data_IF_977119021627
#
_entry.id   IF_977119021627
#
_cell.length_a   1.000
_cell.length_b   1.000
_cell.length_c   1.000
_cell.angle_alpha   90.00
_cell.angle_beta   90.00
_cell.angle_gamma   90.00
#
_symmetry.space_group_name_H-M   'P 1'
#
loop_
_entity.id
_entity.type
_entity.pdbx_description
1 polymer ?
#
# COMPACT_ATOMS: atom_id res chain seq x y z
N UNK A 1 14.65 12.00 0.15
CA UNK A 1 14.16 11.22 1.30
C UNK A 1 13.81 12.14 2.63
N UNK A 2 12.67 11.86 2.92
CA UNK A 2 12.61 12.76 4.14
C UNK A 2 13.24 12.03 5.90
N UNK A 3 13.86 12.61 6.28
CA UNK A 3 14.44 11.96 7.49
C UNK A 3 13.70 12.78 9.04
N UNK A 4 12.16 13.53 8.54
CA UNK A 4 11.57 13.73 9.32
C UNK A 4 11.13 12.67 10.45
N UNK A 5 11.24 13.32 11.93
CA UNK A 5 10.89 12.33 13.00
C UNK A 5 9.59 12.44 13.08
N UNK A 6 9.03 10.57 13.39
CA UNK A 6 7.83 10.50 13.53
C UNK A 6 7.72 10.21 14.95
N UNK A 7 6.86 10.81 15.77
CA UNK A 7 6.78 10.63 17.31
C UNK A 7 6.42 8.93 17.49
N UNK A 8 6.86 8.59 18.37
CA UNK A 8 6.45 6.73 18.22
C UNK A 8 4.74 6.75 19.12
N UNK A 9 3.98 7.32 19.92
CA UNK A 9 2.87 7.46 19.29
C UNK A 9 1.86 7.85 18.23
N UNK A 10 2.31 8.54 17.58
CA UNK A 10 2.03 8.04 15.89
C UNK A 10 2.35 7.58 14.91
N UNK A 11 3.47 6.80 15.36
CA UNK A 11 3.44 4.68 14.78
C UNK A 11 3.02 3.99 15.30
N UNK A 12 2.75 4.18 16.55
CA UNK A 12 1.88 3.40 16.99
C UNK A 12 0.26 3.26 17.02
N UNK A 13 0.12 4.64 16.15
CA UNK A 13 -1.36 5.07 16.01
C UNK A 13 -1.43 4.38 14.32
N UNK A 14 -0.56 4.89 13.33
CA UNK A 14 -0.84 4.28 12.43
C UNK A 14 -0.67 2.32 11.84
N UNK A 15 0.15 1.78 12.90
CA UNK A 15 0.48 0.54 13.06
C UNK A 15 -1.26 -0.76 13.65
N UNK A 16 -1.53 0.23 14.54
CA UNK A 16 -2.55 -0.24 15.13
C UNK A 16 -3.79 -0.17 14.28
N UNK A 17 -4.26 1.15 13.31
CA UNK A 17 -5.02 1.48 12.59
C UNK A 17 -5.50 0.42 11.67
N UNK A 18 -3.87 0.31 10.67
CA UNK A 18 -3.64 -0.82 9.55
C UNK A 18 -3.97 -2.38 10.31
N UNK A 19 -4.34 -2.12 11.59
CA UNK A 19 -3.60 -3.89 12.15
C UNK A 19 -2.33 -4.61 11.94
N UNK A 20 -1.08 -3.79 11.96
CA UNK A 20 -0.09 -4.49 11.31
C UNK A 20 0.23 -4.68 9.83
N UNK A 21 -1.03 -4.27 9.07
CA UNK A 21 -1.14 -5.14 7.73
C UNK A 21 -0.55 -4.22 6.49
N UNK A 22 -0.12 -4.45 5.70
CA UNK A 22 0.26 -2.99 4.31
C UNK A 22 -1.10 -2.53 4.12
N UNK A 23 -1.28 -1.18 3.98
CA UNK A 23 -2.47 -0.57 3.75
C UNK A 23 -2.52 -1.18 1.87
N UNK A 24 -1.86 -1.08 1.53
CA UNK A 24 -1.32 -1.30 -0.12
C UNK A 24 -1.95 -2.82 -0.52
N UNK A 25 -1.04 -3.74 -0.40
CA UNK A 25 -1.12 -4.84 -0.66
C UNK A 25 -1.37 -6.30 0.36
N UNK A 26 -1.72 -5.58 1.46
CA UNK A 26 -2.91 -6.03 2.32
C UNK A 26 -1.34 -7.22 2.97
N UNK A 27 -0.07 -7.27 3.21
CA UNK A 27 0.56 -8.18 3.59
C UNK A 27 0.56 -8.31 4.97
N UNK A 28 0.18 -9.15 6.07
CA UNK A 28 0.77 -8.61 7.71
C UNK A 28 2.40 -8.72 7.69
N UNK A 29 2.34 -7.66 8.44
CA UNK A 29 3.84 -7.50 9.25
C UNK A 29 4.68 -8.79 9.47
N UNK A 30 3.70 -9.70 10.36
CA UNK A 30 4.21 -10.67 11.07
C UNK A 30 4.99 -11.33 10.39
N UNK A 31 4.53 -11.73 8.96
CA UNK A 31 4.14 -12.55 7.91
C UNK A 31 5.42 -12.06 6.34
N UNK A 32 5.71 -10.90 6.66
CA UNK A 32 6.56 -9.87 5.85
C UNK A 32 8.16 -10.19 6.10
N UNK A 33 8.85 -10.47 5.37
CA UNK A 33 10.41 -10.53 5.00
C UNK A 33 10.86 -9.70 5.47
N UNK A 34 10.65 -8.44 5.85
CA UNK A 34 11.14 -7.13 6.33
C UNK A 34 10.18 -6.55 7.24
N UNK A 35 10.40 -5.85 8.07
CA UNK A 35 9.61 -5.03 8.82
C UNK A 35 8.63 -4.08 8.18
N UNK A 36 7.49 -3.42 8.46
CA UNK A 36 6.68 -2.84 7.74
C UNK A 36 7.74 -1.05 8.06
N UNK A 37 6.92 -0.11 6.93
CA UNK A 37 7.20 0.93 7.18
C UNK A 37 5.94 2.22 7.27
N UNK A 38 6.39 3.35 7.61
CA UNK A 38 5.58 4.38 7.79
C UNK A 38 5.57 4.94 6.39
N UNK A 39 4.65 5.18 5.61
CA UNK A 39 5.25 6.01 4.29
C UNK A 39 4.19 7.32 4.38
N UNK A 40 4.75 8.36 4.02
CA UNK A 40 3.82 9.65 3.49
C UNK A 40 2.92 9.77 2.94
N UNK A 41 1.67 9.01 2.52
CA UNK A 41 1.12 9.60 1.15
C UNK A 41 1.22 10.25 0.00
N UNK A 42 1.32 11.38 0.89
CA UNK A 42 2.08 12.48 0.14
C UNK A 42 2.90 12.85 0.63
N UNK A 43 4.31 13.04 0.16
CA UNK A 43 5.43 13.18 0.14
C UNK A 43 6.02 14.33 0.35
N UNK A 44 6.95 14.46 1.26
CA UNK A 44 7.38 16.08 1.99
C UNK A 44 7.81 17.03 0.68
N UNK A 45 8.25 16.47 -0.13
CA UNK A 45 8.41 17.11 -1.57
C UNK A 45 7.10 17.99 -2.26
N UNK A 46 6.84 17.20 -1.64
CA UNK A 46 5.19 17.86 -2.43
C UNK A 46 4.44 18.69 -1.49
N UNK A 47 4.79 18.99 -0.16
CA UNK A 47 3.71 19.81 0.86
C UNK A 47 3.66 18.72 1.63
N UNK A 48 3.58 17.34 1.59
CA UNK A 48 2.60 16.71 2.77
C UNK A 48 3.27 16.39 3.73
N UNK A 49 1.99 16.86 4.97
CA UNK A 49 2.53 16.94 6.28
C UNK A 49 2.44 15.38 6.78
N UNK A 50 3.19 15.55 7.89
CA UNK A 50 3.40 14.21 9.41
C UNK A 50 2.30 14.53 9.87
N UNK A 51 1.18 13.95 9.71
CA UNK A 51 0.16 13.59 10.82
C UNK A 51 -0.43 12.51 10.41
N UNK A 52 -1.74 12.44 11.07
CA UNK A 52 -2.74 10.22 10.89
C UNK A 52 -3.34 10.54 9.60
N UNK A 53 -3.66 11.82 9.07
CA UNK A 53 -4.22 12.03 7.86
C UNK A 53 -3.43 11.59 5.97
N UNK A 54 -1.80 11.74 6.45
CA UNK A 54 -0.96 11.74 5.66
C UNK A 54 -0.37 10.33 5.68
N UNK A 55 -0.50 9.32 6.75
CA UNK A 55 0.43 8.34 7.02
C UNK A 55 -0.26 6.78 6.64
N UNK A 56 0.58 6.31 6.71
CA UNK A 56 -0.02 4.94 6.10
C UNK A 56 1.17 3.93 6.42
N UNK A 57 0.75 2.58 6.60
CA UNK A 57 1.56 1.54 6.77
C UNK A 57 2.05 0.72 5.83
N UNK A 58 3.17 0.95 4.94
CA UNK A 58 3.38 -0.01 3.98
C UNK A 58 4.49 -0.93 3.79
N UNK A 59 4.34 -1.67 3.67
CA UNK A 59 5.43 -2.95 3.68
C UNK A 59 6.69 -2.68 2.83
N UNK A 60 7.67 -3.32 2.79
CA UNK A 60 8.96 -2.47 2.34
C UNK A 60 9.22 -2.50 0.54
N UNK A 61 8.51 -3.41 -0.24
CA UNK A 61 7.97 -3.07 -1.22
C UNK A 61 7.33 -2.69 -2.03
N UNK A 62 6.55 -1.96 -1.27
CA UNK A 62 5.19 -1.41 -1.42
C UNK A 62 5.72 0.57 -1.37
N UNK A 63 6.37 0.43 -0.25
CA UNK A 63 7.32 1.72 -0.34
C UNK A 63 8.37 2.16 -1.23
N UNK A 64 9.04 0.81 -1.02
CA UNK A 64 10.25 1.25 -2.64
C UNK A 64 9.54 1.65 -3.96
N UNK A 65 8.71 0.70 -4.22
CA UNK A 65 8.13 1.01 -5.69
C UNK A 65 7.51 2.62 -5.23
N UNK A 66 6.74 3.34 -4.33
CA UNK A 66 5.65 3.99 -4.54
C UNK A 66 7.11 5.61 -4.28
N UNK A 67 7.89 5.27 -3.84
CA UNK A 67 9.06 6.48 -3.52
C UNK A 67 7.83 7.71 -2.81
N UNK A 68 7.95 8.75 -3.63
CA UNK A 68 7.70 10.23 -3.51
C UNK A 68 6.05 10.00 -4.24
N UNK A 69 6.09 9.12 -5.26
CA UNK A 69 5.23 9.44 -6.66
C UNK A 69 3.68 9.25 -5.77
N UNK A 70 2.77 10.06 -6.51
CA UNK A 70 1.33 10.37 -6.31
C UNK A 70 0.50 10.18 -7.41
N UNK A 71 0.96 9.90 -8.45
CA UNK A 71 0.15 9.52 -9.48
C UNK A 71 1.15 8.97 -10.56
N UNK A 72 0.47 7.98 -11.61
CA UNK A 72 1.15 7.40 -12.82
C UNK A 72 -0.17 7.23 -13.74
N UNK A 73 0.66 6.62 -15.08
CA UNK A 73 -0.02 6.33 -15.76
C UNK A 73 -0.78 4.98 -15.78
N UNK A 74 -2.08 5.05 -16.30
CA UNK A 74 -3.28 3.87 -15.92
C UNK A 74 -2.78 2.91 -17.53
N UNK A 75 -2.39 1.84 -17.29
CA UNK A 75 -2.07 1.22 -18.43
C UNK A 75 -3.24 0.97 -19.42
N UNK A 76 -4.53 0.77 -19.04
CA UNK A 76 -5.31 1.03 -19.96
C UNK A 76 -5.54 1.69 -20.98
N UNK A 77 -5.57 3.42 -20.58
CA UNK A 77 -5.89 4.13 -21.35
C UNK A 77 -4.50 5.51 -21.46
N UNK A 78 -3.49 4.97 -20.67
CA UNK A 78 -2.23 5.95 -21.21
C UNK A 78 -2.40 7.03 -20.55
N UNK A 79 -3.55 7.12 -19.35
CA UNK A 79 -3.75 8.62 -18.71
C UNK A 79 -3.12 8.60 -17.59
N UNK A 80 -2.74 9.74 -17.08
CA UNK A 80 -2.07 10.16 -15.63
C UNK A 80 -3.30 9.73 -15.19
N UNK A 81 -3.42 9.03 -13.50
CA UNK A 81 -4.28 8.56 -12.98
C UNK A 81 -3.68 9.08 -11.32
N UNK A 82 -4.13 9.39 -9.81
CA UNK A 82 -4.16 9.39 -8.96
C UNK A 82 -3.40 7.67 -8.36
N UNK A 83 -2.71 7.69 -7.50
CA UNK A 83 -2.55 6.55 -6.54
C UNK A 83 -3.49 6.36 -5.65
N UNK A 84 -3.80 4.93 -5.33
CA UNK A 84 -4.78 4.87 -4.00
C UNK A 84 -4.40 5.51 -3.04
N UNK A 85 -5.16 6.40 -2.48
CA UNK A 85 -4.63 7.49 -1.45
C UNK A 85 -5.85 6.46 0.08
N UNK A 86 -4.92 5.77 0.95
CA UNK A 86 -5.23 4.79 1.77
C UNK A 86 -6.35 5.85 3.05
N UNK A 87 -6.09 6.84 3.27
CA UNK A 87 -7.03 7.84 3.61
C UNK A 87 -8.43 8.25 3.27
N UNK A 88 -8.01 8.16 2.06
CA UNK A 88 -9.32 8.78 1.35
C UNK A 88 -10.09 8.37 0.65
N UNK A 89 -9.47 7.04 -0.35
CA UNK A 89 -10.12 5.89 -0.44
C UNK A 89 -10.40 4.75 0.43
N UNK A 90 -11.31 3.86 -0.54
CA UNK A 90 -11.45 2.65 -0.07
C UNK A 90 -10.98 1.79 -0.76
N UNK A 91 -10.39 0.90 -0.61
CA UNK A 91 -9.67 -0.28 -0.98
C UNK A 91 -10.52 -1.28 -2.17
N UNK A 92 -11.13 -1.41 -1.22
CA UNK A 92 -12.40 -2.44 -1.88
C UNK A 92 -13.33 -2.19 -3.77
N UNK A 93 -13.06 -0.46 -3.71
CA UNK A 93 -13.52 0.62 -4.51
C UNK A 93 -12.64 0.43 -5.91
N UNK A 94 -11.32 0.37 -5.63
CA UNK A 94 -10.37 0.06 -6.64
C UNK A 94 -9.87 -0.95 -6.83
N UNK A 95 -9.93 -2.11 -5.91
CA UNK A 95 -9.27 -3.12 -6.12
C UNK A 95 -10.27 -4.65 -5.73
N UNK A 96 -9.53 -5.48 -6.06
CA UNK A 96 -10.62 -6.69 -5.69
C UNK A 96 -9.87 -7.95 -5.49
N UNK A 97 -9.99 -8.97 -4.62
CA UNK A 97 -8.39 -10.41 -4.36
C UNK A 97 -9.63 -11.56 -5.27
N UNK A 98 -9.03 -11.98 -6.37
CA UNK A 98 -9.16 -13.02 -7.11
C UNK A 98 -8.40 -14.32 -6.95
N UNK A 99 -8.24 -15.06 -5.50
CA UNK A 99 -7.32 -15.67 -5.18
C UNK A 99 -6.26 -15.06 -4.66
N UNK A 100 -4.89 -15.19 -4.75
CA UNK A 100 -3.70 -14.03 -4.65
C UNK A 100 -3.82 -12.94 -5.64
N UNK A 101 -4.24 -12.70 -6.61
CA UNK A 101 -4.17 -11.77 -7.64
C UNK A 101 -5.19 -10.76 -6.95
N UNK A 102 -4.55 -9.13 -7.01
CA UNK A 102 -5.40 -8.05 -7.03
C UNK A 102 -5.79 -7.37 -8.06
N UNK A 103 -7.37 -7.55 -8.52
CA UNK A 103 -7.40 -7.40 -10.15
C UNK A 103 -8.37 -5.79 -9.25
N UNK A 104 -7.37 -4.46 -10.22
CA UNK A 104 -7.96 -3.57 -10.23
C UNK A 104 -9.37 -3.31 -10.92
N UNK A 105 -10.08 -2.30 -10.52
CA UNK A 105 -10.90 -1.83 -10.88
C UNK A 105 -11.21 -0.25 -11.82
N UNK A 106 -10.57 0.06 -11.43
CA UNK A 106 -10.44 2.05 -11.55
C UNK A 106 -9.19 2.11 -11.94
N UNK A 107 -9.45 3.77 -12.77
CA UNK A 107 -8.03 4.03 -13.29
C UNK A 107 -6.97 4.02 -12.14
N UNK A 108 -7.73 4.74 -10.75
CA UNK A 108 -5.91 4.46 -9.50
C UNK A 108 -5.75 3.36 -9.26
N UNK A 109 -6.63 1.99 -9.39
CA UNK A 109 -6.48 0.85 -9.11
C UNK A 109 -5.09 0.01 -9.48
N UNK A 110 -5.51 0.75 -11.57
CA UNK A 110 -5.01 0.24 -12.18
C UNK A 110 -3.37 0.64 -12.14
N UNK A 111 -2.95 2.16 -12.08
CA UNK A 111 -2.09 2.69 -12.20
C UNK A 111 -1.19 2.17 -10.75
N UNK A 112 -2.44 2.19 -9.48
CA UNK A 112 -1.29 1.35 -8.56
C UNK A 112 -0.89 0.01 -8.69
N UNK A 113 -1.51 -0.54 -9.11
CA UNK A 113 -1.37 -2.05 -9.39
C UNK A 113 0.34 -1.91 -9.93
N UNK A 114 0.10 -1.46 -11.01
CA UNK A 114 1.03 -1.21 -11.72
C UNK A 114 2.52 -1.07 -11.17
N UNK A 115 2.53 0.48 -10.61
CA UNK A 115 3.66 1.13 -9.80
C UNK A 115 4.18 0.63 -9.15
N UNK A 116 3.57 -0.32 -8.10
CA UNK A 116 3.13 -0.74 -6.63
C UNK A 116 3.74 -2.35 -6.97
N UNK A 117 3.59 -2.83 -8.41
CA UNK A 117 4.16 -4.36 -8.69
C UNK A 117 3.79 -4.92 -7.61
N UNK A 118 2.19 -5.23 -7.58
CA UNK A 118 1.18 -5.54 -6.86
C UNK A 118 1.04 -7.25 -7.03
N UNK A 119 0.90 -7.56 -8.41
CA UNK A 119 0.90 -8.95 -8.93
C UNK A 119 2.36 -9.52 -9.54
N UNK A 120 3.60 -8.69 -9.11
CA UNK A 120 4.66 -9.21 -9.14
C UNK A 120 4.69 -10.65 -8.89
N UNK A 121 5.58 -11.70 -9.86
CA UNK A 121 5.28 -13.24 -9.51
C UNK A 121 5.24 -13.90 -8.00
N UNK A 122 6.58 -13.20 -7.09
CA UNK A 122 7.01 -13.30 -5.87
C UNK A 122 6.04 -13.06 -5.46
N UNK A 123 5.03 -11.98 -5.40
CA UNK A 123 4.15 -11.22 -4.69
C UNK A 123 2.95 -12.08 -4.86
N UNK A 124 2.75 -12.75 -5.86
CA UNK A 124 1.21 -13.48 -5.76
C UNK A 124 1.74 -15.14 -5.29
N UNK A 125 3.26 -15.64 -5.46
CA UNK A 125 3.58 -17.23 -4.73
C UNK A 125 2.96 -16.27 -2.88
N UNK A 126 4.15 -15.16 -2.10
CA UNK A 126 3.37 -14.90 -1.24
C UNK A 126 2.31 -15.14 -0.41
N UNK A 127 1.49 -14.46 -1.34
CA UNK A 127 0.10 -14.01 -0.98
C UNK A 127 -0.42 -15.70 -1.10
N UNK A 128 -0.31 -16.07 -2.16
CA UNK A 128 -1.29 -17.18 -2.03
C UNK A 128 -0.61 -18.79 -0.89
N UNK A 129 0.49 -18.80 -0.13
CA UNK A 129 0.83 -19.14 0.79
C UNK A 129 0.33 -18.54 1.85
N UNK A 130 0.03 -17.26 1.98
CA UNK A 130 -0.71 -16.91 3.06
C UNK A 130 -2.37 -17.28 3.38
N UNK A 131 -2.62 -16.97 1.79
CA UNK A 131 -3.95 -17.96 2.21
C UNK A 131 -4.11 -19.19 2.00
N UNK A 132 -3.52 -19.78 1.66
CA UNK A 132 -3.29 -21.12 1.87
C UNK A 132 -3.28 -21.53 3.34
N UNK A 133 -2.23 -21.10 3.75
CA UNK A 133 -2.14 -21.69 5.34
C UNK A 133 -3.58 -20.82 6.20
N UNK A 134 -4.34 -20.06 6.16
CA UNK A 134 -5.43 -19.59 6.84
C UNK A 134 -4.94 -18.95 7.76
N UNK A 135 -3.55 -18.27 8.09
CA UNK A 135 -3.19 -17.44 8.68
C UNK A 135 -3.51 -15.76 8.36
N UNK A 136 -3.63 -15.69 6.98
CA UNK A 136 -4.19 -14.65 6.10
C UNK A 136 -5.76 -13.72 6.22
N UNK A 137 -5.44 -13.12 7.51
CA UNK A 137 -6.69 -12.44 7.99
C UNK A 137 -7.20 -11.15 7.21
N UNK A 138 -7.87 -10.66 6.03
CA UNK A 138 -7.58 -9.65 5.37
C UNK A 138 -8.47 -8.55 5.81
N UNK A 139 -8.10 -7.42 6.42
CA UNK A 139 -8.81 -6.30 6.71
C UNK A 139 -9.06 -5.64 6.29
N UNK A 140 -9.98 -5.21 5.14
CA UNK A 140 -10.37 -4.40 4.56
C UNK A 140 -11.36 -3.28 4.60
#
# INVERSE_FOLDING_TARGET
MSHLFIPSALRRQVYERASGQCEYCLVPEALAFAGHEIDHIIAQKHDGQTDEANLALACALCNKNKGSDIASIDPATGVIAPLFHPRRDRWLEHFQLSGAEIIPLTPIGRATVRLLKLNHLHRLIEREQLLDSGIFNLRI
#
